data_IF_515251474844
#
_entry.id   IF_515251474844
#
_cell.length_a   1.000
_cell.length_b   1.000
_cell.length_c   1.000
_cell.angle_alpha   90.00
_cell.angle_beta   90.00
_cell.angle_gamma   90.00
#
_symmetry.space_group_name_H-M   'P 1'
#
loop_
_entity.id
_entity.type
_entity.pdbx_description
1 polymer ?
#
# COMPACT_ATOMS: atom_id res chain seq x y z
N UNK A 1 0.18 11.24 29.31
CA UNK A 1 0.09 11.57 28.16
C UNK A 1 -1.55 11.64 27.52
N UNK A 2 -1.62 12.77 26.92
CA UNK A 2 -3.45 12.85 26.35
C UNK A 2 -3.15 12.29 25.22
N UNK A 3 -4.53 11.86 24.22
CA UNK A 3 -4.90 11.22 23.03
C UNK A 3 -6.20 12.13 22.93
N UNK A 4 -6.57 12.47 21.92
CA UNK A 4 -7.58 13.18 21.45
C UNK A 4 -7.95 12.89 19.86
N UNK A 5 -9.14 12.03 19.55
CA UNK A 5 -9.58 11.70 18.99
C UNK A 5 -11.31 12.33 18.29
N UNK A 6 -11.39 12.60 17.25
CA UNK A 6 -12.78 12.75 17.32
C UNK A 6 -13.99 11.48 17.08
N UNK A 7 -13.56 10.69 17.21
CA UNK A 7 -14.28 9.48 17.37
C UNK A 7 -14.37 8.52 18.55
N UNK A 8 -14.91 7.85 19.31
CA UNK A 8 -15.03 6.85 20.23
C UNK A 8 -14.41 5.43 19.85
N UNK A 9 -14.50 4.64 20.61
CA UNK A 9 -14.37 2.78 20.63
C UNK A 9 -15.31 2.81 19.52
N UNK A 10 -16.24 3.11 19.97
CA UNK A 10 -17.74 2.56 19.69
C UNK A 10 -17.70 2.96 18.08
N UNK A 11 -17.54 4.36 17.86
CA UNK A 11 -17.82 5.06 16.31
C UNK A 11 -16.90 4.15 15.52
N UNK A 12 -15.29 4.36 15.52
CA UNK A 12 -14.32 3.53 14.84
C UNK A 12 -15.29 1.95 14.17
N UNK A 13 -16.04 1.39 14.83
CA UNK A 13 -16.88 0.07 14.46
C UNK A 13 -17.66 0.36 13.48
N UNK A 14 -18.53 1.89 13.49
CA UNK A 14 -19.88 1.79 13.23
C UNK A 14 -18.94 2.79 11.50
N UNK A 15 -18.01 2.73 11.80
CA UNK A 15 -17.40 3.81 10.77
C UNK A 15 -17.74 3.26 9.32
N UNK A 16 -17.35 4.06 8.71
CA UNK A 16 -17.23 3.49 6.59
C UNK A 16 -15.65 2.36 7.26
N UNK A 17 -15.79 1.53 6.39
CA UNK A 17 -14.85 0.22 6.48
C UNK A 17 -13.64 0.89 5.79
N UNK A 18 -11.99 1.11 5.92
CA UNK A 18 -11.70 1.48 4.63
C UNK A 18 -10.29 0.53 4.35
N UNK A 19 -10.78 -0.33 3.21
CA UNK A 19 -10.07 -1.52 2.50
C UNK A 19 -8.76 -0.76 2.70
N UNK A 20 -7.46 -2.04 3.03
CA UNK A 20 -5.96 -1.96 2.98
C UNK A 20 -5.53 -1.29 4.08
N UNK A 21 -4.86 -1.13 4.25
CA UNK A 21 -3.49 -1.02 5.36
C UNK A 21 -2.78 -2.38 5.85
N UNK A 22 -2.31 -3.02 4.69
CA UNK A 22 -1.62 -4.27 5.33
C UNK A 22 0.04 -3.96 5.74
N UNK A 23 0.39 -4.72 6.90
CA UNK A 23 1.15 -4.32 7.70
C UNK A 23 2.27 -5.47 6.84
N UNK A 24 3.74 -5.53 6.72
CA UNK A 24 4.65 -6.28 6.65
C UNK A 24 4.98 -6.15 8.33
N UNK A 25 5.87 -7.38 8.22
CA UNK A 25 6.17 -8.52 8.93
C UNK A 25 7.32 -7.74 10.37
N UNK A 26 8.08 -6.89 9.75
CA UNK A 26 8.53 -5.90 10.79
C UNK A 26 7.50 -5.33 11.55
N UNK A 27 6.18 -4.81 11.16
CA UNK A 27 5.62 -3.81 11.92
C UNK A 27 4.59 -4.27 12.46
N UNK A 28 4.28 -5.91 11.77
CA UNK A 28 3.13 -6.95 12.57
C UNK A 28 4.24 -7.40 14.09
N UNK A 29 5.10 -7.51 14.00
CA UNK A 29 6.21 -7.92 14.78
C UNK A 29 6.12 -6.64 16.05
N UNK A 30 6.35 -5.52 15.27
CA UNK A 30 6.43 -4.27 16.47
C UNK A 30 5.31 -4.13 17.29
N UNK A 31 3.94 -4.10 16.50
CA UNK A 31 2.49 -3.66 17.33
C UNK A 31 2.31 -5.52 18.25
N UNK A 32 2.73 -7.01 17.82
CA UNK A 32 3.29 -7.66 19.01
C UNK A 32 3.83 -7.57 20.02
N UNK A 33 4.83 -7.02 20.10
CA UNK A 33 6.05 -6.31 20.74
C UNK A 33 5.86 -5.03 21.72
N UNK A 34 3.80 -4.25 21.35
CA UNK A 34 3.35 -3.41 22.27
C UNK A 34 2.18 -4.14 23.03
N UNK A 35 2.11 -5.65 22.44
CA UNK A 35 1.00 -6.36 22.89
C UNK A 35 -0.62 -5.67 22.21
N UNK A 36 -0.14 -5.09 20.60
CA UNK A 36 -1.44 -5.11 19.69
C UNK A 36 -1.49 -6.25 19.16
N UNK A 37 -1.12 -7.51 19.04
CA UNK A 37 -1.56 -8.54 18.37
C UNK A 37 -3.24 -8.80 18.62
N UNK A 38 -3.96 -8.40 18.41
CA UNK A 38 -5.52 -8.63 19.12
C UNK A 38 -6.16 -9.98 18.30
N UNK A 39 -5.70 -9.75 16.93
CA UNK A 39 -6.31 -10.92 15.83
C UNK A 39 -5.40 -12.41 15.50
N UNK A 40 -4.63 -13.15 16.32
CA UNK A 40 -3.97 -14.00 15.96
C UNK A 40 -4.21 -15.17 14.96
N UNK A 41 -5.79 -15.46 14.67
CA UNK A 41 -6.99 -16.12 13.72
C UNK A 41 -6.78 -15.39 12.42
N UNK A 42 -6.48 -13.73 12.22
CA UNK A 42 -6.51 -13.20 10.95
C UNK A 42 -5.81 -13.71 9.90
N UNK A 43 -6.00 -14.34 8.96
CA UNK A 43 -5.58 -14.39 7.40
C UNK A 43 -3.83 -13.89 7.59
N UNK A 44 -2.97 -14.56 7.34
CA UNK A 44 -1.38 -14.01 6.88
C UNK A 44 -1.15 -14.11 5.78
N UNK A 45 -0.81 -13.08 4.89
CA UNK A 45 0.26 -13.27 3.66
C UNK A 45 1.18 -13.82 3.65
N UNK A 46 1.92 -15.03 3.31
CA UNK A 46 3.20 -15.17 3.60
C UNK A 46 3.75 -15.37 2.13
N UNK A 47 3.54 -15.07 1.26
CA UNK A 47 3.93 -15.21 -0.49
C UNK A 47 3.20 -13.93 -1.03
N UNK A 48 3.78 -13.38 -2.31
CA UNK A 48 3.05 -12.43 -3.29
C UNK A 48 3.32 -13.13 -4.45
N UNK A 49 2.37 -13.92 -5.28
CA UNK A 49 2.32 -13.77 -6.60
C UNK A 49 1.95 -12.70 -7.53
N UNK A 50 2.98 -12.17 -8.63
CA UNK A 50 2.97 -11.17 -9.23
C UNK A 50 2.91 -11.59 -10.76
N UNK A 51 1.46 -10.79 -11.73
CA UNK A 51 1.55 -11.65 -12.97
C UNK A 51 1.62 -10.07 -13.61
N UNK A 52 2.56 -10.28 -14.50
CA UNK A 52 2.84 -8.98 -15.34
C UNK A 52 2.77 -9.56 -17.19
N UNK A 53 1.53 -8.31 -17.15
CA UNK A 53 0.75 -8.51 -18.56
C UNK A 53 1.59 -7.41 -19.60
N UNK A 54 1.46 -7.73 -21.09
CA UNK A 54 1.70 -6.50 -21.91
C UNK A 54 0.51 -5.97 -22.14
N UNK A 55 0.58 -5.15 -23.28
CA UNK A 55 -0.28 -4.07 -23.76
C UNK A 55 -1.25 -4.77 -24.14
N UNK A 56 -1.09 -5.68 -24.94
CA UNK A 56 -2.05 -6.64 -25.64
C UNK A 56 -2.71 -7.78 -24.42
N UNK A 57 -2.58 -7.62 -23.50
CA UNK A 57 -2.97 -8.43 -22.37
C UNK A 57 -2.63 -10.21 -22.04
N UNK A 58 -1.82 -10.30 -23.01
CA UNK A 58 -0.89 -11.15 -22.71
C UNK A 58 0.13 -11.61 -21.66
N UNK A 59 0.06 -12.03 -20.90
CA UNK A 59 1.03 -12.81 -19.67
C UNK A 59 2.55 -13.20 -20.01
N UNK A 60 3.29 -11.81 -19.77
CA UNK A 60 4.97 -11.96 -20.01
C UNK A 60 5.46 -12.74 -19.29
N UNK A 61 5.03 -12.73 -17.76
CA UNK A 61 5.75 -13.64 -16.68
C UNK A 61 4.82 -13.50 -15.31
N UNK A 62 4.99 -14.69 -14.63
CA UNK A 62 4.87 -14.34 -13.17
C UNK A 62 5.48 -14.11 -12.53
N UNK A 63 5.96 -13.99 -11.11
CA UNK A 63 7.10 -14.16 -9.89
C UNK A 63 6.02 -14.69 -9.12
N UNK A 64 6.56 -15.86 -7.92
CA UNK A 64 5.76 -15.81 -6.84
C UNK A 64 6.93 -16.54 -6.07
N UNK A 65 7.02 -15.44 -5.17
CA UNK A 65 8.16 -15.74 -4.04
C UNK A 65 7.94 -15.67 -2.33
N UNK A 66 7.87 -16.53 -1.52
CA UNK A 66 7.76 -15.73 0.10
C UNK A 66 8.31 -14.72 0.40
N UNK A 67 7.19 -14.17 1.34
CA UNK A 67 7.78 -13.17 2.11
C UNK A 67 8.45 -13.66 3.78
N UNK A 68 9.74 -13.13 4.06
CA UNK A 68 10.91 -13.57 4.76
C UNK A 68 9.94 -13.67 6.41
N UNK A 69 9.00 -12.56 6.45
CA UNK A 69 7.50 -12.73 7.43
C UNK A 69 6.36 -12.13 6.82
N UNK A 70 5.28 -12.74 7.43
CA UNK A 70 4.31 -12.73 7.34
C UNK A 70 3.76 -11.26 7.23
N UNK A 71 3.13 -10.65 6.21
CA UNK A 71 2.06 -9.38 6.40
C UNK A 71 1.07 -9.80 6.63
N UNK A 72 0.41 -8.74 7.38
CA UNK A 72 -0.92 -8.91 8.06
C UNK A 72 -2.29 -7.65 7.26
N UNK A 73 -3.61 -8.21 7.20
CA UNK A 73 -4.48 -7.11 6.89
C UNK A 73 -5.27 -6.92 7.83
N UNK A 74 -5.73 -6.47 7.93
CA UNK A 74 -6.99 -6.24 9.18
C UNK A 74 -7.13 -5.10 9.40
N UNK A 75 -8.88 -4.87 9.34
CA UNK A 75 -10.12 -3.86 9.52
C UNK A 75 -9.46 -2.66 10.26
N UNK A 76 -9.59 -1.95 9.81
CA UNK A 76 -8.83 -0.65 10.60
C UNK A 76 -9.78 0.04 11.83
N UNK A 77 -11.19 -0.34 11.24
CA UNK A 77 -12.49 -0.02 12.26
C UNK A 77 -12.31 -0.67 14.09
N UNK A 78 -11.40 -2.70 13.10
CA UNK A 78 -11.11 -3.07 14.65
C UNK A 78 -10.18 -2.58 15.41
N UNK A 79 -8.64 -2.47 14.23
CA UNK A 79 -7.47 -1.72 14.99
C UNK A 79 -7.81 -0.74 16.02
N UNK A 80 -8.52 0.63 15.55
CA UNK A 80 -8.56 1.78 15.95
C UNK A 80 -9.46 1.88 17.44
N UNK A 81 -10.74 1.13 17.38
CA UNK A 81 -11.28 0.77 18.45
C UNK A 81 -10.70 -0.01 19.21
N UNK A 82 -9.78 -0.98 19.45
CA UNK A 82 -9.09 -2.13 20.29
C UNK A 82 -7.87 -1.07 20.51
N UNK A 83 -7.16 -0.65 19.48
CA UNK A 83 -6.03 0.62 20.23
C UNK A 83 -6.84 1.41 20.85
N UNK A 84 -7.85 2.28 20.97
CA UNK A 84 -8.34 3.23 21.63
C UNK A 84 -8.56 2.69 23.07
N UNK A 85 -9.14 1.65 22.89
CA UNK A 85 -9.72 1.19 24.54
C UNK A 85 -8.03 -0.01 25.32
N UNK A 86 -6.90 0.26 24.52
CA UNK A 86 -5.91 -0.07 25.01
C UNK A 86 -4.96 1.04 25.82
N UNK A 87 -4.84 1.94 24.84
CA UNK A 87 -3.99 3.24 25.05
C UNK A 87 -5.00 3.31 26.50
N UNK A 88 -6.74 3.58 26.67
CA UNK A 88 -6.97 4.19 27.88
C UNK A 88 -6.61 3.63 29.24
N UNK A 89 -6.71 1.89 29.20
CA UNK A 89 -6.25 0.79 29.73
C UNK A 89 -5.04 0.87 30.84
N UNK A 90 -3.93 1.53 29.62
CA UNK A 90 -2.32 1.83 30.27
C UNK A 90 -2.64 2.97 30.50
N UNK A 91 -3.66 3.99 30.86
CA UNK A 91 -4.03 4.97 31.82
C UNK A 91 -3.42 6.34 31.18
N UNK A 92 -3.52 6.19 29.74
CA UNK A 92 -3.56 7.53 28.89
C UNK A 92 -5.30 7.90 28.96
N UNK A 93 -5.37 9.81 28.89
CA UNK A 93 -6.67 10.56 28.98
C UNK A 93 -6.76 10.66 27.70
N UNK A 94 -8.02 9.54 27.21
CA UNK A 94 -8.10 9.56 25.85
C UNK A 94 -9.91 10.60 25.99
N UNK A 95 -9.67 12.01 25.22
CA UNK A 95 -10.64 12.97 25.04
C UNK A 95 -11.60 12.63 23.68
N UNK A 96 -12.73 13.01 23.74
CA UNK A 96 -13.34 12.72 22.42
C UNK A 96 -14.08 14.06 21.98
N UNK A 97 -13.90 14.27 20.67
CA UNK A 97 -13.81 15.70 20.00
C UNK A 97 -13.12 16.21 19.31
N UNK A 98 -13.88 16.86 17.93
CA UNK A 98 -13.23 17.25 16.95
C UNK A 98 -11.98 18.24 17.53
N UNK A 99 -10.77 18.36 16.96
CA UNK A 99 -9.57 19.12 16.96
C UNK A 99 -9.52 20.16 16.11
N UNK A 100 -9.23 21.19 16.51
CA UNK A 100 -8.89 22.25 15.41
C UNK A 100 -7.36 23.23 15.27
N UNK A 101 -7.09 24.39 14.87
CA UNK A 101 -5.56 24.79 15.17
C UNK A 101 -5.94 25.83 16.72
N UNK A 102 -6.74 26.16 16.77
CA UNK A 102 -7.23 26.98 18.44
C UNK A 102 -7.19 25.44 19.57
N UNK A 103 -7.34 24.65 18.84
CA UNK A 103 -7.56 23.40 20.20
C UNK A 103 -5.87 23.14 20.23
N UNK A 104 -5.54 23.79 19.10
CA UNK A 104 -3.81 22.92 19.18
C UNK A 104 -3.22 24.02 19.68
N UNK A 105 -3.13 25.19 20.23
CA UNK A 105 -2.62 26.58 20.51
C UNK A 105 -3.11 26.40 22.00
N UNK A 106 -4.35 26.15 22.28
CA UNK A 106 -4.54 26.01 23.76
C UNK A 106 -3.49 24.52 24.26
N UNK A 107 -3.86 23.45 23.36
CA UNK A 107 -2.97 22.39 23.67
C UNK A 107 -1.12 22.72 24.09
N UNK A 108 -0.60 22.88 23.28
CA UNK A 108 0.62 23.53 23.11
C UNK A 108 0.89 24.49 24.33
N UNK A 109 0.17 25.11 24.89
CA UNK A 109 0.43 25.90 25.95
C UNK A 109 0.49 25.25 27.06
N UNK A 110 -0.49 23.96 27.50
CA UNK A 110 -0.37 23.27 28.58
C UNK A 110 0.40 21.60 28.25
N UNK A 111 1.26 21.48 27.50
CA UNK A 111 1.60 20.15 27.31
C UNK A 111 3.35 20.86 26.52
N UNK A 112 3.97 19.93 26.69
CA UNK A 112 5.48 19.56 26.75
C UNK A 112 5.68 19.67 25.30
N UNK A 113 5.27 18.96 24.59
CA UNK A 113 4.91 18.23 23.22
C UNK A 113 3.51 18.47 22.76
N UNK A 114 2.95 18.64 21.58
CA UNK A 114 1.52 18.00 20.77
C UNK A 114 2.07 17.45 19.76
N UNK A 115 1.57 16.48 19.20
CA UNK A 115 2.14 15.46 18.02
C UNK A 115 0.36 15.36 17.05
N UNK A 116 0.68 15.63 15.80
CA UNK A 116 -0.39 15.32 15.08
C UNK A 116 -0.25 14.87 13.73
N UNK A 117 -1.05 13.57 14.59
CA UNK A 117 -0.95 12.15 13.49
C UNK A 117 -2.54 12.32 12.94
N UNK A 118 -3.45 12.97 12.15
CA UNK A 118 -4.92 13.37 12.20
C UNK A 118 -4.34 13.35 10.29
N UNK A 119 -3.40 12.60 9.68
CA UNK A 119 -3.81 11.99 8.81
C UNK A 119 -3.51 13.47 7.87
N UNK A 120 -4.24 13.23 6.16
CA UNK A 120 -4.24 13.55 5.22
C UNK A 120 -5.66 15.07 5.29
N UNK A 121 -5.91 15.43 6.65
CA UNK A 121 -7.26 16.22 6.69
C UNK A 121 -6.64 17.70 6.77
N UNK A 122 -7.65 18.41 7.34
CA UNK A 122 -7.31 20.23 7.13
C UNK A 122 -5.92 20.61 8.23
N UNK A 123 -5.83 19.72 9.15
CA UNK A 123 -4.48 19.91 9.97
C UNK A 123 -3.11 19.68 9.29
N UNK A 124 -3.42 18.87 8.84
CA UNK A 124 -2.42 18.21 7.86
C UNK A 124 -1.62 19.48 6.89
N UNK A 125 -2.81 20.54 6.30
CA UNK A 125 -2.39 21.70 5.95
C UNK A 125 -1.36 22.81 6.61
N UNK A 126 -1.53 22.22 8.08
CA UNK A 126 -0.47 23.52 8.77
C UNK A 126 1.41 22.87 8.30
N UNK A 127 1.18 21.89 7.85
CA UNK A 127 2.51 21.46 8.05
C UNK A 127 2.96 21.83 6.41
N UNK A 128 3.91 22.69 6.16
CA UNK A 128 4.60 23.04 5.13
C UNK A 128 4.87 22.29 4.07
N UNK A 129 4.89 22.11 2.79
CA UNK A 129 5.58 21.09 1.99
C UNK A 129 6.67 21.51 1.55
N UNK A 130 7.51 20.35 1.59
CA UNK A 130 9.02 20.56 2.04
C UNK A 130 9.22 20.40 -0.08
N UNK A 131 9.36 20.95 -0.69
CA UNK A 131 9.37 21.20 -2.57
C UNK A 131 10.89 19.96 -2.56
N UNK A 132 11.55 19.93 -2.06
CA UNK A 132 12.59 19.19 -2.45
C UNK A 132 12.50 17.47 -2.29
N UNK A 133 11.84 17.18 -1.55
CA UNK A 133 11.46 16.23 -0.86
C UNK A 133 10.38 15.54 -1.93
N UNK A 134 9.20 16.58 -2.21
CA UNK A 134 8.13 16.13 -3.14
C UNK A 134 8.42 16.10 -4.70
N UNK A 135 8.08 14.95 -4.78
CA UNK A 135 8.38 14.66 -6.46
C UNK A 135 7.16 14.60 -7.03
N UNK A 136 5.97 14.77 -6.78
CA UNK A 136 4.55 14.71 -7.68
C UNK A 136 3.56 15.96 -6.94
N UNK A 137 2.85 16.82 -7.82
CA UNK A 137 2.60 17.74 -7.77
C UNK A 137 0.70 17.36 -8.29
N UNK A 138 0.67 16.65 -8.83
CA UNK A 138 -0.62 16.00 -9.18
C UNK A 138 -0.71 13.78 -8.80
N UNK A 139 -2.19 14.03 -8.35
CA UNK A 139 -2.30 12.58 -8.33
C UNK A 139 -1.82 11.69 -9.36
N UNK A 140 -1.21 10.61 -9.29
CA UNK A 140 -0.18 9.50 -9.95
C UNK A 140 -1.77 8.39 -10.81
N UNK A 141 -2.42 8.34 -9.70
CA UNK A 141 -3.29 7.24 -9.77
C UNK A 141 -4.72 7.43 -9.45
N UNK A 142 -5.55 7.00 -10.07
CA UNK A 142 -7.45 6.97 -9.99
C UNK A 142 -7.17 5.69 -8.91
N UNK A 143 -7.77 5.49 -7.81
CA UNK A 143 -8.29 5.03 -6.74
C UNK A 143 -9.61 4.20 -6.83
N UNK A 144 -9.71 2.57 -6.76
CA UNK A 144 -10.28 2.15 -6.04
C UNK A 144 -10.27 1.07 -5.42
N UNK A 145 -10.91 1.04 -4.10
CA UNK A 145 -10.93 -0.31 -2.92
C UNK A 145 -12.02 -0.02 -2.66
N UNK A 146 -12.16 -1.85 -1.94
CA UNK A 146 -13.17 -2.66 -1.95
C UNK A 146 -12.42 -3.77 -1.09
N UNK A 147 -13.20 -4.23 0.37
CA UNK A 147 -13.33 -5.90 0.70
C UNK A 147 -14.18 -6.70 -0.11
N UNK A 148 -13.73 -7.86 -0.35
CA UNK A 148 -15.21 -8.30 -1.13
C UNK A 148 -14.81 -10.06 -0.18
N UNK A 149 -16.14 -10.67 -0.06
CA UNK A 149 -16.48 -12.41 0.40
C UNK A 149 -16.94 -12.95 -0.52
N UNK A 150 -17.05 -14.40 -0.76
CA UNK A 150 -18.00 -15.09 -1.58
C UNK A 150 -17.60 -15.24 -3.25
N UNK A 151 -16.13 -15.24 -3.10
CA UNK A 151 -15.07 -15.78 -4.42
C UNK A 151 -15.18 -16.86 -4.39
N UNK A 152 -14.47 -17.24 -5.42
CA UNK A 152 -14.35 -19.05 -6.03
C UNK A 152 -13.01 -19.01 -5.73
N UNK A 153 -12.32 -19.54 -4.53
CA UNK A 153 -11.12 -19.96 -4.60
C UNK A 153 -10.41 -20.98 -5.00
N UNK A 154 -11.52 -21.85 -5.68
CA UNK A 154 -10.96 -22.76 -6.57
C UNK A 154 -10.62 -22.81 -8.17
N UNK A 155 -11.04 -21.33 -8.04
CA UNK A 155 -10.75 -21.19 -9.48
C UNK A 155 -9.24 -20.17 -9.42
N UNK A 156 -8.35 -19.84 -8.25
CA UNK A 156 -7.84 -19.15 -8.38
C UNK A 156 -6.34 -19.48 -6.67
N UNK A 157 -6.57 -20.27 -7.02
CA UNK A 157 -5.93 -20.77 -5.82
C UNK A 157 -4.81 -19.62 -4.70
N UNK A 158 -3.91 -19.11 -5.80
CA UNK A 158 -2.85 -18.41 -5.22
C UNK A 158 -3.62 -17.27 -4.42
N UNK A 159 -4.85 -16.58 -4.70
CA UNK A 159 -5.81 -16.15 -3.83
C UNK A 159 -5.29 -15.94 -2.27
N UNK A 160 -4.99 -17.53 -1.86
CA UNK A 160 -5.33 -17.63 -0.76
C UNK A 160 -3.87 -16.49 0.07
N UNK A 161 -2.90 -15.94 -0.38
CA UNK A 161 -1.59 -14.91 -0.59
C UNK A 161 -2.13 -14.29 -0.67
N UNK A 162 -0.72 -13.15 -1.45
CA UNK A 162 -1.40 -11.75 -2.12
C UNK A 162 -0.90 -11.95 -3.52
N UNK A 163 -1.86 -11.68 -4.55
CA UNK A 163 -2.00 -11.61 -5.68
C UNK A 163 -2.00 -10.02 -6.05
N UNK A 164 -0.63 -9.62 -7.37
CA UNK A 164 -0.19 -8.56 -8.08
C UNK A 164 -1.00 -8.77 -9.53
N UNK A 165 -1.49 -7.98 -10.12
CA UNK A 165 -1.98 -8.12 -11.70
C UNK A 165 -1.55 -6.86 -12.32
N UNK A 166 -0.22 -6.43 -12.73
CA UNK A 166 -0.20 -5.41 -13.43
C UNK A 166 -0.17 -4.82 -14.90
N UNK A 167 -0.91 -4.07 -15.65
CA UNK A 167 -0.78 -4.20 -16.73
C UNK A 167 -0.13 -2.65 -17.51
N UNK A 168 0.70 -2.50 -17.29
CA UNK A 168 2.10 -1.20 -16.96
C UNK A 168 1.17 0.09 -17.73
N UNK A 169 0.94 1.08 -17.30
CA UNK A 169 0.72 2.01 -17.70
C UNK A 169 -1.03 2.24 -17.96
N UNK A 170 -1.86 1.38 -17.50
CA UNK A 170 -3.58 1.06 -17.60
C UNK A 170 -3.78 0.94 -15.95
N UNK A 171 -3.24 -0.38 -15.30
CA UNK A 171 -3.73 -0.43 -13.89
C UNK A 171 -2.65 -1.79 -13.70
N UNK A 172 -2.82 -1.21 -12.15
CA UNK A 172 -2.22 -2.23 -10.93
C UNK A 172 -3.39 -2.89 -10.34
N UNK A 173 -3.36 -3.51 -10.00
CA UNK A 173 -4.79 -4.53 -9.42
C UNK A 173 -4.08 -5.31 -8.22
N UNK A 174 -4.09 -4.96 -6.81
CA UNK A 174 -3.70 -6.01 -5.81
C UNK A 174 -5.07 -6.81 -4.92
N UNK A 175 -4.65 -8.11 -4.75
CA UNK A 175 -5.41 -8.90 -3.70
C UNK A 175 -4.78 -9.08 -2.63
N UNK A 176 -5.32 -8.80 -1.19
CA UNK A 176 -4.02 -9.42 -0.27
C UNK A 176 -5.60 -9.94 0.71
N UNK A 177 -4.88 -10.83 1.57
CA UNK A 177 -6.26 -11.63 2.46
C UNK A 177 -5.96 -10.49 3.47
N UNK A 178 -7.25 -10.53 3.82
CA UNK A 178 -8.07 -9.45 4.56
C UNK A 178 -8.82 -9.99 5.87
N UNK A 179 -8.91 -9.19 7.11
CA UNK A 179 -9.28 -9.48 7.99
C UNK A 179 -10.71 -8.65 8.34
N UNK A 180 -12.06 -8.80 7.83
CA UNK A 180 -12.95 -7.65 7.38
C UNK A 180 -13.45 -8.35 9.18
N UNK A 181 -14.04 -6.78 9.58
CA UNK A 181 -15.33 -6.70 11.04
C UNK A 181 -16.08 -7.72 10.78
N UNK A 182 -17.47 -7.32 9.83
CA UNK A 182 -17.76 -8.19 9.35
C UNK A 182 -17.96 -9.72 9.10
N UNK A 183 -17.12 -10.27 8.32
CA UNK A 183 -17.50 -11.40 7.52
C UNK A 183 -16.51 -12.36 8.16
N UNK A 184 -15.14 -11.71 9.09
CA UNK A 184 -13.93 -11.99 9.50
C UNK A 184 -13.51 -12.73 7.97
N UNK A 185 -12.70 -13.66 7.71
CA UNK A 185 -11.97 -13.89 6.33
C UNK A 185 -12.49 -13.33 4.89
N UNK A 186 -11.99 -12.35 4.37
CA UNK A 186 -12.25 -11.67 3.19
C UNK A 186 -11.10 -11.40 2.73
N UNK A 187 -11.25 -10.46 1.26
CA UNK A 187 -9.97 -9.81 0.21
C UNK A 187 -10.36 -8.36 -0.05
N UNK A 188 -8.84 -7.83 0.39
CA UNK A 188 -9.37 -6.23 -0.09
C UNK A 188 -8.60 -6.32 -1.05
N UNK A 189 -9.62 -5.09 -1.78
CA UNK A 189 -8.60 -5.03 -3.48
C UNK A 189 -8.50 -3.55 -3.34
N UNK A 190 -7.37 -3.55 -4.11
CA UNK A 190 -7.15 -2.15 -4.93
C UNK A 190 -6.75 -2.22 -6.15
N UNK A 191 -7.91 -1.15 -6.82
CA UNK A 191 -7.12 -0.54 -8.16
C UNK A 191 -6.76 0.73 -8.42
N UNK A 192 -5.83 0.68 -9.16
CA UNK A 192 -5.01 1.55 -8.78
C UNK A 192 -4.60 1.93 -10.38
N UNK A 193 -5.42 3.05 -11.39
CA UNK A 193 -5.42 2.89 -12.97
C UNK A 193 -4.77 4.45 -12.87
N UNK A 194 -4.46 4.24 -14.34
CA UNK A 194 -3.81 5.46 -15.00
C UNK A 194 -4.84 6.45 -15.29
N UNK A 195 -5.06 7.68 -14.73
CA UNK A 195 -6.02 8.69 -14.43
C UNK A 195 -6.44 8.88 -15.94
N UNK A 196 -7.84 8.72 -16.66
CA UNK A 196 -8.39 9.12 -17.78
C UNK A 196 -8.38 7.89 -18.52
N UNK A 197 -7.82 6.81 -18.50
CA UNK A 197 -7.16 5.93 -18.59
C UNK A 197 -8.58 4.96 -19.10
N UNK A 198 -8.14 4.03 -19.49
CA UNK A 198 -9.31 2.60 -20.15
C UNK A 198 -9.82 1.97 -18.74
N UNK A 199 -9.08 1.79 -17.85
CA UNK A 199 -9.68 1.56 -16.32
C UNK A 199 -9.90 2.67 -15.25
N UNK A 200 -9.44 3.40 -15.61
CA UNK A 200 -10.26 4.64 -15.02
C UNK A 200 -11.42 4.90 -15.18
N UNK A 201 -12.76 3.82 -14.41
CA UNK A 201 -14.30 3.65 -14.61
C UNK A 201 -15.03 3.94 -13.25
N UNK A 202 -14.03 4.34 -11.92
CA UNK A 202 -15.36 4.21 -10.27
C UNK A 202 -15.29 5.91 -10.21
N UNK A 203 -14.90 6.71 -11.20
CA UNK A 203 -15.44 8.19 -10.69
C UNK A 203 -17.14 8.28 -10.47
N UNK A 204 -17.75 7.90 -11.35
CA UNK A 204 -19.21 7.56 -10.77
C UNK A 204 -19.58 6.36 -9.57
N UNK A 205 -18.99 5.50 -9.04
CA UNK A 205 -19.77 4.86 -8.68
C UNK A 205 -19.61 5.35 -7.16
N UNK A 206 -21.30 5.10 -6.64
CA UNK A 206 -22.04 5.45 -5.67
C UNK A 206 -22.18 4.71 -4.14
N UNK A 207 -21.99 3.20 -5.04
CA UNK A 207 -22.21 2.29 -4.26
C UNK A 207 -21.48 1.23 -4.13
N UNK A 208 -21.49 0.11 -3.15
CA UNK A 208 -20.71 -0.66 -2.99
C UNK A 208 -20.87 -1.92 -3.87
N UNK A 209 -21.98 -1.75 -4.24
CA UNK A 209 -22.38 -3.45 -5.24
C UNK A 209 -22.28 -2.37 -6.97
N UNK A 210 -22.77 -1.31 -6.81
CA UNK A 210 -22.42 -0.57 -8.27
C UNK A 210 -20.55 -0.44 -8.72
N UNK A 211 -19.81 -0.70 -7.23
CA UNK A 211 -18.38 -0.72 -7.64
C UNK A 211 -17.71 -2.10 -8.03
N UNK A 212 -18.35 -3.20 -7.48
CA UNK A 212 -18.17 -4.64 -7.80
C UNK A 212 -18.65 -4.70 -9.07
N UNK A 213 -19.80 -4.30 -9.63
CA UNK A 213 -19.77 -4.61 -11.48
C UNK A 213 -19.54 -3.92 -11.93
N UNK A 214 -18.78 -2.33 -11.96
CA UNK A 214 -17.53 -1.71 -12.76
C UNK A 214 -16.44 -2.87 -12.13
N UNK A 215 -16.03 -2.63 -11.18
CA UNK A 215 -14.56 -3.88 -11.19
C UNK A 215 -14.94 -5.39 -11.96
N UNK A 216 -15.96 -6.10 -11.96
CA UNK A 216 -16.08 -7.26 -12.64
C UNK A 216 -16.28 -6.74 -14.32
N UNK A 217 -16.33 -5.76 -14.68
CA UNK A 217 -16.13 -5.85 -15.80
C UNK A 217 -15.19 -5.07 -15.96
N UNK A 218 -14.41 -4.30 -15.42
CA UNK A 218 -12.90 -4.04 -15.22
C UNK A 218 -12.38 -5.34 -15.75
N UNK A 219 -12.32 -6.21 -14.52
CA UNK A 219 -11.44 -7.51 -14.68
C UNK A 219 -11.97 -8.43 -16.01
N UNK A 220 -13.13 -8.41 -16.46
CA UNK A 220 -13.39 -9.17 -17.35
C UNK A 220 -12.39 -8.99 -18.71
N UNK A 221 -12.87 -7.65 -18.88
CA UNK A 221 -11.80 -6.83 -19.75
C UNK A 221 -10.09 -7.04 -19.96
N UNK A 222 -9.56 -6.62 -18.14
CA UNK A 222 -8.25 -6.54 -18.79
C UNK A 222 -7.48 -7.36 -18.31
N UNK A 223 -8.02 -8.07 -17.21
CA UNK A 223 -7.66 -9.45 -16.74
C UNK A 223 -8.82 -10.87 -16.20
N UNK A 224 -9.12 -11.20 -17.62
CA UNK A 224 -10.08 -12.24 -18.01
C UNK A 224 -9.92 -13.82 -17.36
N UNK A 225 -8.67 -13.87 -16.94
CA UNK A 225 -8.20 -14.86 -16.05
C UNK A 225 -8.93 -14.87 -14.59
N UNK A 226 -8.94 -13.84 -13.37
CA UNK A 226 -9.11 -13.25 -12.87
C UNK A 226 -11.15 -13.70 -12.79
N UNK A 227 -11.71 -13.56 -13.70
CA UNK A 227 -13.57 -13.22 -13.72
C UNK A 227 -13.73 -14.77 -12.87
N UNK A 228 -13.49 -15.87 -13.43
CA UNK A 228 -14.02 -16.86 -12.12
C UNK A 228 -13.82 -16.99 -11.10
N UNK A 229 -13.23 -16.32 -10.76
CA UNK A 229 -12.68 -16.20 -9.00
C UNK A 229 -13.17 -15.05 -8.23
N UNK A 230 -13.76 -13.52 -9.27
CA UNK A 230 -14.20 -12.67 -8.80
C UNK A 230 -15.94 -12.99 -9.14
N UNK A 231 -16.46 -13.56 -9.74
CA UNK A 231 -17.60 -13.57 -10.41
C UNK A 231 -18.67 -13.65 -9.25
N UNK A 232 -18.43 -14.67 -8.23
CA UNK A 232 -19.35 -15.06 -7.31
C UNK A 232 -19.30 -13.75 -6.00
N UNK A 233 -18.34 -13.19 -6.18
CA UNK A 233 -17.71 -12.32 -4.62
C UNK A 233 -19.32 -11.53 -4.97
N UNK A 234 -18.96 -10.91 -3.46
CA UNK A 234 -19.91 -9.71 -3.02
C UNK A 234 -19.15 -8.85 -1.53
N UNK A 235 -19.95 -7.89 -1.84
CA UNK A 235 -18.92 -6.41 -0.75
C UNK A 235 -19.32 -7.36 0.70
N UNK A 236 -17.87 -7.00 1.30
CA UNK A 236 -18.04 -7.45 2.66
C UNK A 236 -19.39 -6.38 3.85
N UNK A 237 -19.28 -5.61 3.52
CA UNK A 237 -20.43 -4.67 3.70
C UNK A 237 -20.60 -3.69 2.84
N UNK A 238 -22.25 -2.81 2.40
CA UNK A 238 -22.40 -1.44 1.92
C UNK A 238 -21.15 -0.14 1.86
N UNK A 239 -20.71 0.01 3.44
CA UNK A 239 -19.68 0.90 3.40
C UNK A 239 -18.26 0.37 3.59
N UNK A 240 -18.00 -0.50 2.67
CA UNK A 240 -16.43 -1.43 2.59
C UNK A 240 -15.33 -1.03 1.16
N UNK A 241 -15.78 0.30 1.12
CA UNK A 241 -15.22 0.76 -0.45
C UNK A 241 -14.89 2.12 0.18
N UNK A 242 -13.93 2.14 -1.09
CA UNK A 242 -13.25 3.71 -1.32
C UNK A 242 -13.18 3.71 -2.48
N UNK A 243 -12.96 5.05 -3.17
CA UNK A 243 -12.75 5.85 -4.40
C UNK A 243 -11.93 7.20 -4.09
N UNK A 244 -10.83 7.46 -5.16
CA UNK A 244 -10.12 8.80 -5.20
C UNK A 244 -8.99 8.71 -5.73
N UNK A 245 -8.28 9.62 -5.18
CA UNK A 245 -6.97 10.17 -5.49
C UNK A 245 -6.11 10.82 -4.85
N UNK A 246 -4.86 10.40 -4.91
CA UNK A 246 -3.40 11.00 -3.47
C UNK A 246 -2.61 11.31 -4.41
N UNK A 247 -2.26 12.55 -3.74
CA UNK A 247 -0.99 13.20 -4.41
C UNK A 247 0.08 13.39 -3.01
N UNK A 248 1.46 12.49 -3.54
CA UNK A 248 2.48 12.39 -3.02
C UNK A 248 3.11 13.36 -2.33
N UNK A 249 3.00 13.60 -0.91
CA UNK A 249 3.99 14.57 -0.52
C UNK A 249 4.41 14.56 0.79
N UNK A 250 5.43 15.25 1.07
CA UNK A 250 6.55 15.26 2.06
C UNK A 250 6.45 16.59 2.38
N UNK A 251 6.03 16.85 3.88
CA UNK A 251 5.94 18.33 4.39
C UNK A 251 6.67 18.36 5.30
N UNK A 252 7.13 19.76 5.60
CA UNK A 252 8.50 19.62 7.12
C UNK A 252 7.55 19.13 8.27
N UNK A 253 8.06 18.94 9.33
CA UNK A 253 7.51 18.05 10.53
C UNK A 253 7.14 18.89 11.27
N UNK A 254 7.64 20.14 11.83
CA UNK A 254 7.14 21.34 12.35
C UNK A 254 6.39 22.30 11.86
N UNK A 255 4.81 22.42 12.31
CA UNK A 255 4.31 23.16 11.73
C UNK A 255 4.41 24.67 13.28
N UNK A 256 4.32 25.97 13.19
CA UNK A 256 4.19 26.93 13.97
C UNK A 256 2.63 27.51 14.36
N UNK A 257 2.15 27.57 14.93
CA UNK A 257 0.82 27.96 15.44
C UNK A 257 0.80 29.57 15.42
N UNK A 258 -0.84 30.11 15.77
CA UNK A 258 -0.86 31.33 15.65
C UNK A 258 -0.18 32.26 16.73
N UNK A 259 0.10 31.52 17.57
CA UNK A 259 0.71 31.73 19.39
C UNK A 259 2.16 32.33 19.23
N UNK A 260 2.92 31.32 18.19
CA UNK A 260 4.28 31.40 17.69
C UNK A 260 4.98 29.83 18.26
N UNK A 261 3.77 28.88 19.02
CA UNK A 261 4.12 27.50 19.50
C UNK A 261 4.16 26.67 18.39
N UNK A 262 4.75 25.80 18.55
CA UNK A 262 4.95 24.85 17.26
C UNK A 262 4.33 23.26 17.55
N UNK A 263 4.21 22.29 17.18
CA UNK A 263 3.12 21.17 16.90
C UNK A 263 4.88 19.79 16.21
N UNK A 264 4.51 18.99 16.54
CA UNK A 264 5.11 17.73 15.44
C UNK A 264 4.50 17.12 14.94
N UNK A 265 4.69 17.20 13.54
CA UNK A 265 3.34 16.01 12.75
C UNK A 265 4.19 14.28 12.44
N UNK A 266 3.50 13.92 12.40
CA UNK A 266 3.76 12.38 12.30
C UNK A 266 2.84 11.80 11.16
N UNK A 267 3.58 10.56 10.19
CA UNK A 267 2.87 9.60 9.50
C UNK A 267 2.22 10.42 8.81
N UNK A 268 0.85 10.27 7.85
CA UNK A 268 0.66 11.03 6.36
C UNK A 268 0.17 11.84 6.74
N UNK A 269 0.06 13.01 8.19
CA UNK A 269 0.11 13.98 8.02
C UNK A 269 1.40 15.10 7.62
N UNK A 270 2.80 14.25 7.45
CA UNK A 270 3.83 15.23 7.04
C UNK A 270 4.41 13.87 5.81
N UNK A 271 4.33 12.49 5.99
CA UNK A 271 4.80 11.63 4.89
C UNK A 271 3.57 10.87 3.94
N UNK A 272 2.40 11.34 2.87
CA UNK A 272 2.25 10.59 2.62
C UNK A 272 2.46 10.22 1.21
N UNK A 273 2.38 8.52 0.88
CA UNK A 273 2.61 8.14 0.33
C UNK A 273 1.44 7.33 -0.57
N UNK A 274 2.19 7.74 -1.83
CA UNK A 274 1.14 6.41 -3.08
C UNK A 274 0.42 5.39 -2.24
N UNK A 275 -0.83 4.83 -2.45
CA UNK A 275 -0.73 3.39 -1.85
C UNK A 275 0.01 2.36 -2.71
N UNK A 276 0.46 2.27 -4.10
CA UNK A 276 1.12 1.47 -4.62
C UNK A 276 2.19 0.01 -4.05
N UNK A 277 2.87 1.41 -3.39
CA UNK A 277 3.67 0.11 -2.74
C UNK A 277 3.03 -0.38 -1.31
N UNK A 278 1.37 0.38 -0.62
CA UNK A 278 1.39 -0.25 0.49
C UNK A 278 2.17 0.16 1.61
N UNK A 279 2.81 1.36 1.57
CA UNK A 279 3.70 1.52 2.45
C UNK A 279 2.95 2.82 3.45
N UNK A 280 2.02 3.22 3.39
CA UNK A 280 1.42 4.31 4.34
C UNK A 280 1.42 4.32 5.68
N UNK A 281 0.80 2.85 5.96
CA UNK A 281 0.79 2.05 7.51
C UNK A 281 2.31 2.04 7.88
N UNK A 282 2.81 1.34 7.29
CA UNK A 282 4.25 0.55 7.57
C UNK A 282 5.01 2.05 8.01
N UNK A 283 4.87 2.86 7.31
CA UNK A 283 5.70 3.97 7.65
C UNK A 283 5.57 4.79 8.43
N UNK A 284 4.33 4.80 8.54
CA UNK A 284 3.96 5.53 9.96
C UNK A 284 4.21 5.10 11.22
N UNK A 285 4.02 3.54 11.30
CA UNK A 285 4.34 2.62 12.01
C UNK A 285 5.82 2.58 12.70
N UNK A 286 6.96 2.84 11.52
CA UNK A 286 8.67 3.12 11.72
C UNK A 286 8.29 4.35 11.95
N UNK A 287 7.87 5.27 11.67
CA UNK A 287 8.19 6.85 12.22
C UNK A 287 7.47 6.60 13.92
N UNK A 288 6.82 6.71 13.97
CA UNK A 288 6.01 6.38 15.95
C UNK A 288 6.80 5.75 16.43
N UNK A 289 7.76 4.78 15.85
CA UNK A 289 8.72 3.96 16.86
C UNK A 289 9.93 4.83 16.93
N UNK A 290 10.57 5.02 15.91
CA UNK A 290 11.16 5.88 16.14
C UNK A 290 10.77 7.34 16.88
N UNK A 291 10.29 8.03 16.48
CA UNK A 291 9.96 9.16 17.52
C UNK A 291 9.67 9.21 19.14
N UNK A 292 9.07 7.39 19.37
CA UNK A 292 8.77 7.12 20.59
C UNK A 292 9.94 6.99 21.04
N UNK A 293 11.25 6.45 20.92
CA UNK A 293 12.24 6.10 20.87
C UNK A 293 13.47 7.07 21.61
N UNK A 294 13.25 8.51 20.57
CA UNK A 294 13.73 9.73 20.37
C UNK A 294 13.28 10.60 22.00
N UNK A 295 11.96 10.37 21.87
CA UNK A 295 11.30 11.37 22.87
C UNK A 295 11.36 10.54 23.78
N UNK A 296 11.48 9.68 24.30
CA UNK A 296 11.49 8.81 25.72
C UNK A 296 13.18 9.13 26.31
N UNK A 297 13.75 9.13 25.36
CA UNK A 297 15.39 9.11 25.60
C UNK A 297 15.94 10.53 26.27
N UNK A 298 15.12 11.57 25.46
CA UNK A 298 14.89 13.09 25.99
C UNK A 298 15.10 13.98 26.85
N UNK A 299 15.85 14.77 27.68
CA UNK A 299 15.65 15.35 28.76
C UNK A 299 15.51 16.47 28.70
N UNK A 300 15.47 17.40 27.60
CA UNK A 300 15.74 18.84 26.97
C UNK A 300 14.39 18.98 27.08
N UNK A 301 13.99 20.70 26.10
CA UNK A 301 12.79 21.22 25.79
C UNK A 301 12.73 20.30 24.85
N UNK A 302 11.42 20.28 24.02
CA UNK A 302 11.18 19.64 22.86
C UNK A 302 11.31 20.89 21.36
N UNK A 303 11.91 21.17 21.68
CA UNK A 303 12.46 22.67 20.73
C UNK A 303 12.24 22.24 19.00
N UNK A 304 11.69 22.98 18.41
CA UNK A 304 11.54 23.43 16.70
C UNK A 304 12.18 22.89 16.05
N UNK A 305 13.39 23.18 16.48
CA UNK A 305 15.20 22.94 15.59
C UNK A 305 15.27 21.30 16.07
N UNK A 306 15.41 20.78 17.33
CA UNK A 306 15.43 19.51 17.72
C UNK A 306 14.58 18.53 17.15
N UNK A 307 13.35 18.82 16.90
CA UNK A 307 11.95 17.75 16.27
C UNK A 307 12.45 18.08 14.95
N UNK A 308 13.19 19.11 13.90
CA UNK A 308 13.40 19.15 12.80
C UNK A 308 14.69 18.75 12.16
N UNK A 309 15.72 18.41 13.13
CA UNK A 309 16.81 17.20 13.09
C UNK A 309 16.72 15.88 13.47
N UNK A 310 15.76 15.54 14.30
CA UNK A 310 15.23 14.24 14.72
C UNK A 310 14.40 13.53 13.53
N UNK A 311 13.35 14.78 12.72
CA UNK A 311 13.28 14.14 11.95
C UNK A 311 14.03 14.15 9.95
N UNK A 312 15.18 14.98 10.60
CA UNK A 312 15.86 14.46 9.32
C UNK A 312 17.06 13.12 9.13
N UNK A 313 17.33 12.59 10.67
CA UNK A 313 18.02 11.80 10.93
C UNK A 313 17.20 10.96 10.34
N UNK A 314 15.41 10.82 10.78
CA UNK A 314 14.72 9.37 10.59
C UNK A 314 14.66 9.54 9.28
N UNK A 315 14.39 10.64 8.37
CA UNK A 315 14.64 10.56 6.98
C UNK A 315 15.51 10.24 6.01
N UNK A 316 16.55 9.72 6.95
CA UNK A 316 17.93 8.99 5.98
C UNK A 316 17.73 7.59 5.56
N UNK A 317 16.88 6.98 6.49
CA UNK A 317 15.97 5.91 6.06
C UNK A 317 14.40 5.77 5.78
N UNK A 318 13.56 6.37 6.30
CA UNK A 318 12.86 6.98 6.23
C UNK A 318 12.18 7.62 4.17
N UNK A 319 13.19 7.78 3.50
CA UNK A 319 13.16 8.31 2.25
C UNK A 319 13.09 6.92 1.41
N UNK A 320 13.51 5.70 1.71
CA UNK A 320 13.41 4.53 1.49
C UNK A 320 11.83 3.99 0.64
N UNK A 321 11.24 4.82 1.68
CA UNK A 321 9.72 4.21 1.90
C UNK A 321 9.31 5.36 0.43
N UNK A 322 9.56 6.58 0.33
CA UNK A 322 8.95 7.44 -0.76
C UNK A 322 9.85 7.01 -1.71
N UNK A 323 10.91 6.92 -2.05
CA UNK A 323 11.78 6.18 -3.24
C UNK A 323 10.99 5.10 -4.13
N UNK A 324 11.16 4.16 -3.11
CA UNK A 324 10.18 2.96 -3.48
C UNK A 324 8.95 3.41 -4.27
N UNK A 325 7.74 4.09 -2.89
CA UNK A 325 6.26 3.76 -3.91
C UNK A 325 6.72 4.88 -5.22
N UNK A 326 7.25 6.55 -5.10
CA UNK A 326 7.60 7.00 -6.10
C UNK A 326 7.81 6.26 -7.29
N UNK A 327 8.75 5.20 -6.93
CA UNK A 327 9.83 4.74 -8.36
C UNK A 327 8.74 3.61 -8.90
N UNK A 328 8.01 2.83 -8.19
CA UNK A 328 6.35 2.33 -8.92
C UNK A 328 5.61 2.67 -9.44
N UNK A 329 5.39 4.20 -9.13
CA UNK A 329 4.42 5.67 -10.04
C UNK A 329 5.29 5.29 -11.67
N UNK A 330 6.38 5.37 -11.78
CA UNK A 330 6.71 5.87 -12.62
C UNK A 330 7.18 4.22 -13.78
N UNK A 331 7.00 4.57 -15.32
CA UNK A 331 7.63 3.00 -16.01
C UNK A 331 8.32 1.97 -15.23
N UNK A 332 8.49 0.94 -15.73
CA UNK A 332 9.57 -0.33 -14.81
C UNK A 332 10.51 0.60 -16.19
N UNK A 333 11.77 0.33 -15.61
CA UNK A 333 12.94 0.66 -16.05
C UNK A 333 13.51 -0.96 -16.81
N UNK A 334 14.49 -1.20 -17.41
CA UNK A 334 14.99 -2.19 -17.91
C UNK A 334 15.27 -2.71 -16.89
N UNK A 335 16.27 -2.39 -16.13
CA UNK A 335 17.14 -2.36 -15.05
C UNK A 335 15.90 -3.66 -13.88
N UNK A 336 14.52 -2.75 -13.81
CA UNK A 336 13.85 -3.47 -12.81
C UNK A 336 13.06 -4.88 -13.95
N UNK A 337 12.46 -4.54 -15.07
CA UNK A 337 12.02 -5.82 -15.64
C UNK A 337 13.20 -6.83 -15.39
N UNK A 338 14.37 -6.89 -15.82
CA UNK A 338 14.94 -7.45 -16.05
C UNK A 338 15.52 -8.09 -14.23
N UNK A 339 15.18 -7.69 -13.41
CA UNK A 339 14.93 -8.34 -11.60
C UNK A 339 13.64 -9.31 -12.06
N UNK A 340 12.98 -8.63 -12.02
CA UNK A 340 11.41 -9.28 -12.37
C UNK A 340 11.46 -10.46 -13.03
N UNK A 341 12.02 -10.51 -14.21
CA UNK A 341 12.50 -11.30 -14.82
C UNK A 341 13.16 -13.11 -14.59
N UNK A 342 14.19 -12.10 -13.69
CA UNK A 342 15.00 -13.29 -13.02
C UNK A 342 14.16 -14.07 -11.77
N UNK A 343 13.67 -13.20 -11.11
CA UNK A 343 12.66 -13.36 -9.87
C UNK A 343 11.27 -14.66 -10.13
N UNK A 344 11.02 -14.47 -11.77
CA UNK A 344 10.22 -14.85 -12.16
C UNK A 344 10.70 -16.64 -12.47
N UNK A 345 12.08 -16.87 -12.35
CA UNK A 345 13.00 -18.14 -12.52
C UNK A 345 13.59 -18.18 -11.35
N UNK A 346 13.52 -17.49 -10.35
CA UNK A 346 14.67 -17.47 -8.92
C UNK A 346 13.95 -17.41 -8.35
N UNK A 347 13.42 -18.07 -6.93
CA UNK A 347 12.87 -18.11 -5.85
C UNK A 347 13.78 -17.38 -4.74
N UNK A 348 15.09 -17.57 -4.88
CA UNK A 348 16.05 -16.30 -4.20
C UNK A 348 15.87 -14.92 -3.90
N UNK A 349 15.66 -14.96 -5.98
CA UNK A 349 15.40 -13.32 -6.43
C UNK A 349 14.27 -12.60 -5.87
N UNK A 350 12.97 -13.46 -5.95
CA UNK A 350 12.01 -13.05 -5.86
C UNK A 350 12.04 -12.41 -4.25
N UNK A 351 12.12 -13.80 -3.33
CA UNK A 351 12.38 -13.38 -1.98
C UNK A 351 12.86 -12.05 -1.63
N UNK A 352 13.87 -11.91 -2.07
CA UNK A 352 14.19 -10.40 -2.22
C UNK A 352 13.89 -9.19 -2.49
N UNK A 353 13.42 -9.54 -3.57
CA UNK A 353 12.24 -8.62 -4.09
C UNK A 353 11.09 -8.21 -3.30
N UNK A 354 10.61 -9.21 -2.62
CA UNK A 354 9.28 -9.15 -1.90
C UNK A 354 9.78 -8.41 -0.67
N UNK A 355 11.25 -8.16 0.00
CA UNK A 355 11.73 -8.41 0.96
C UNK A 355 11.43 -6.58 0.96
N UNK A 356 11.45 -5.95 -0.51
CA UNK A 356 11.50 -4.47 -0.44
C UNK A 356 10.08 -4.03 0.13
N UNK A 357 8.74 -4.75 0.21
CA UNK A 357 7.37 -4.45 1.02
C UNK A 357 7.93 -4.92 2.67
N UNK A 358 8.78 -4.97 2.86
CA UNK A 358 8.92 -5.42 4.57
C UNK A 358 10.01 -4.32 5.06
N UNK A 359 11.43 -3.87 3.72
CA UNK A 359 12.31 -3.08 4.49
C UNK A 359 12.56 -2.57 3.18
N UNK A 360 12.30 -1.18 2.92
CA UNK A 360 12.58 -0.96 1.22
C UNK A 360 13.76 -0.55 0.98
N UNK A 361 14.76 0.10 1.77
CA UNK A 361 15.78 0.06 1.93
C UNK A 361 16.49 -0.99 0.91
N UNK A 362 16.43 -2.19 1.27
CA UNK A 362 16.83 -3.50 0.90
C UNK A 362 16.62 -3.42 -0.65
N UNK A 363 16.12 -2.75 -1.62
CA UNK A 363 16.29 -2.44 -2.80
C UNK A 363 17.12 -1.56 -3.37
N UNK A 364 17.81 -0.78 -2.72
CA UNK A 364 18.60 0.46 -2.97
C UNK A 364 19.89 -0.12 -3.00
N UNK A 365 20.79 0.01 -4.23
CA UNK A 365 21.04 0.90 -5.21
C UNK A 365 19.94 -0.13 -5.73
N UNK A 366 20.38 -1.23 -5.91
CA UNK A 366 20.76 -3.01 -6.90
C UNK A 366 19.00 -3.06 -7.79
N UNK A 367 17.64 -2.54 -7.32
CA UNK A 367 16.17 -2.65 -7.79
C UNK A 367 16.28 -1.41 -8.94
N UNK A 368 17.64 -0.26 -8.91
CA UNK A 368 17.31 0.98 -9.41
C UNK A 368 18.29 1.52 -10.23
N UNK A 369 19.50 0.98 -10.44
CA UNK A 369 20.44 1.60 -10.66
C UNK A 369 21.11 -0.11 -11.52
N UNK A 370 21.60 0.71 -12.70
CA UNK A 370 21.65 -0.65 -14.00
C UNK A 370 23.24 -1.50 -13.34
N UNK A 371 24.15 -0.98 -12.83
CA UNK A 371 25.41 -1.79 -12.13
C UNK A 371 25.55 -2.54 -11.09
N UNK A 372 24.23 -1.65 -9.71
CA UNK A 372 24.19 -2.80 -8.72
C UNK A 372 23.11 -3.69 -9.14
N UNK A 373 22.47 -3.31 -10.17
CA UNK A 373 21.49 -4.86 -10.95
C UNK A 373 22.52 -5.90 -11.40
N UNK A 374 23.36 -5.61 -12.05
CA UNK A 374 24.47 -6.47 -12.71
C UNK A 374 24.68 -7.42 -11.65
N UNK A 375 25.59 -6.58 -10.75
CA UNK A 375 26.16 -6.84 -9.77
C UNK A 375 25.15 -8.18 -8.94
N UNK A 376 24.21 -7.53 -8.47
CA UNK A 376 23.49 -8.53 -7.58
C UNK A 376 22.73 -9.99 -8.49
N UNK A 377 22.39 -9.57 -9.29
CA UNK A 377 21.85 -10.79 -10.53
C UNK A 377 23.56 -11.71 -10.44
N UNK A 378 24.78 -11.49 -10.63
CA UNK A 378 25.92 -12.25 -10.65
C UNK A 378 26.13 -12.67 -9.23
N UNK A 379 26.06 -11.93 -8.32
CA UNK A 379 25.91 -12.87 -6.91
C UNK A 379 24.98 -13.82 -6.46
N UNK A 380 24.17 -14.07 -7.29
CA UNK A 380 23.27 -15.21 -7.23
C UNK A 380 23.34 -16.28 -8.75
N UNK A 381 24.56 -15.81 -9.21
CA UNK A 381 24.67 -16.73 -10.63
C UNK A 381 23.68 -16.60 -11.91
N UNK A 382 23.51 -15.36 -11.85
CA UNK A 382 22.18 -15.00 -13.54
C UNK A 382 22.97 -13.88 -13.96
N UNK A 383 23.21 -14.35 -14.51
CA UNK A 383 24.68 -14.41 -16.05
C UNK A 383 23.88 -13.25 -17.21
N UNK A 384 24.47 -12.55 -18.05
CA UNK A 384 24.11 -11.97 -18.86
C UNK A 384 22.99 -13.27 -20.15
N UNK A 385 23.37 -14.67 -19.89
CA UNK A 385 23.11 -15.45 -21.12
C UNK A 385 22.27 -15.85 -20.71
N UNK A 386 21.70 -16.04 -18.99
CA UNK A 386 20.66 -16.66 -18.49
C UNK A 386 19.50 -15.40 -18.41
N UNK A 387 19.40 -14.26 -18.45
CA UNK A 387 18.96 -13.32 -18.45
C UNK A 387 18.51 -12.77 -20.20
N UNK A 388 19.20 -13.14 -21.23
CA UNK A 388 18.97 -13.26 -22.78
C UNK A 388 18.35 -14.94 -23.13
N UNK A 389 18.00 -15.75 -22.60
CA UNK A 389 17.75 -17.32 -22.43
C UNK A 389 15.77 -16.63 -21.67
N UNK A 390 16.03 -15.78 -20.45
CA UNK A 390 14.73 -15.46 -20.09
C UNK A 390 13.70 -15.14 -21.06
N UNK A 391 14.16 -13.95 -21.69
CA UNK A 391 13.75 -13.35 -22.80
C UNK A 391 13.07 -13.78 -23.20
N UNK A 392 13.93 -14.67 -24.30
CA UNK A 392 13.78 -15.63 -25.39
C UNK A 392 12.43 -16.45 -24.55
N UNK A 393 12.40 -17.06 -23.87
CA UNK A 393 11.52 -17.95 -22.87
C UNK A 393 10.49 -17.05 -22.61
N UNK A 394 10.03 -16.13 -22.38
CA UNK A 394 8.85 -14.95 -22.50
C UNK A 394 8.38 -14.84 -23.86
N UNK A 395 9.73 -14.28 -24.46
CA UNK A 395 9.34 -14.35 -26.24
C UNK A 395 8.52 -15.06 -26.71
N UNK A 396 8.86 -16.37 -26.30
CA UNK A 396 8.42 -17.61 -27.52
C UNK A 396 6.39 -18.10 -26.79
N UNK A 397 6.24 -17.67 -25.55
CA UNK A 397 5.49 -17.84 -24.71
C UNK A 397 4.43 -16.84 -25.38
N UNK A 398 4.82 -15.66 -25.57
CA UNK A 398 3.73 -14.27 -25.98
C UNK A 398 3.48 -15.19 -27.17
N UNK A 399 4.02 -15.85 -28.49
CA UNK A 399 4.29 -15.70 -29.54
C UNK A 399 2.94 -16.90 -29.38
N UNK A 400 2.67 -18.10 -28.32
CA UNK A 400 2.34 -19.12 -28.71
C UNK A 400 0.72 -18.87 -28.06
N UNK A 401 0.72 -17.29 -27.49
CA UNK A 401 -0.80 -16.85 -26.06
C UNK A 401 -1.52 -16.12 -27.54
N UNK A 402 -0.47 -15.40 -28.40
CA UNK A 402 -0.78 -15.03 -29.55
C UNK A 402 -1.72 -15.63 -31.17
N UNK A 403 -1.00 -16.79 -31.22
CA UNK A 403 -1.50 -17.93 -32.39
C UNK A 403 -2.18 -18.94 -31.35
N UNK A 404 -2.72 -19.33 -30.29
CA UNK A 404 -4.12 -19.62 -29.78
C UNK A 404 -4.86 -18.87 -29.48
N UNK A 405 -4.89 -17.67 -29.72
CA UNK A 405 -6.10 -16.57 -29.99
C UNK A 405 -6.43 -16.29 -30.68
N UNK A 406 -5.73 -16.03 -32.47
CA UNK A 406 -6.37 -16.80 -33.51
C UNK A 406 -6.79 -17.64 -34.29
N UNK A 407 -6.20 -19.00 -33.74
CA UNK A 407 -7.20 -20.16 -33.21
C UNK A 407 -8.46 -20.29 -32.99
N UNK A 408 -8.80 -19.42 -32.11
CA UNK A 408 -9.86 -19.01 -31.24
C UNK A 408 -11.23 -17.95 -31.59
N UNK A 409 -10.62 -17.53 -32.40
CA UNK A 409 -11.95 -16.63 -33.29
C UNK A 409 -12.64 -17.21 -34.17
N UNK A 410 -13.89 -17.59 -33.38
CA UNK A 410 -15.17 -17.88 -34.70
C UNK A 410 -14.93 -17.02 -35.86
N UNK A 411 -14.42 -18.35 -37.13
CA UNK A 411 -14.86 -18.04 -38.95
C UNK A 411 -16.35 -17.38 -38.51
N UNK A 412 -16.15 -16.09 -38.80
CA UNK A 412 -17.49 -15.08 -38.88
C UNK A 412 -18.09 -16.02 -39.86
N UNK A 413 -19.70 -16.20 -39.25
CA UNK A 413 -20.70 -16.98 -39.79
C UNK A 413 -21.07 -15.89 -41.04
N UNK A 414 -20.73 -16.80 -42.59
CA UNK A 414 -21.24 -16.67 -43.72
C UNK A 414 -22.84 -16.05 -43.38
N UNK A 415 -23.02 -14.42 -43.87
CA UNK A 415 -23.91 -13.97 -44.02
C UNK A 415 -24.72 -14.61 -45.45
N UNK A 416 -26.06 -15.54 -45.48
CA UNK A 416 -26.31 -15.61 -46.49
C UNK A 416 -27.67 -15.08 -47.06
N UNK A 417 -27.62 -14.68 -48.27
CA UNK A 417 -28.67 -13.70 -48.82
C UNK A 417 -30.22 -13.56 -48.22
#
# INVERSE_FOLDING_TARGET
MSLYSDRTAEDHLCDRGRPTACLFGDQVEYEAELGLDFWPEAPRMRRIHLDLFTDDRSLAFSVDAPLRKPALAVDQRLKFSAGLREVRRRGAKVVIGPVDVDDLDRLAASHDLVVVTAGNNSLAGLFERDQVRSVHSEPQRSLFMMNVHGYDMAARPEHREGVFSFLPGTLEMFWVPFHDKDVGESRSLVVEATPGGRADRFGDVTSADEGLEVLKAVVDELFPHESAFLRPARPTSPVTWIKGQVVPVVRRPVAVLPSGRHVLGLGDAVVLNDPLAGQGANNATRMARFFAEELAGHDGPFTAPWLAERFDEWWEHGRYTNDFSNGLLAPLTEEQRTVMLAASRREDVGEQLWEGFNDPSSLFPWFFDAAATREFLARRNVGRLDVLRYKLGVGANLLTQKASRLVKRPVGGTATP
#
